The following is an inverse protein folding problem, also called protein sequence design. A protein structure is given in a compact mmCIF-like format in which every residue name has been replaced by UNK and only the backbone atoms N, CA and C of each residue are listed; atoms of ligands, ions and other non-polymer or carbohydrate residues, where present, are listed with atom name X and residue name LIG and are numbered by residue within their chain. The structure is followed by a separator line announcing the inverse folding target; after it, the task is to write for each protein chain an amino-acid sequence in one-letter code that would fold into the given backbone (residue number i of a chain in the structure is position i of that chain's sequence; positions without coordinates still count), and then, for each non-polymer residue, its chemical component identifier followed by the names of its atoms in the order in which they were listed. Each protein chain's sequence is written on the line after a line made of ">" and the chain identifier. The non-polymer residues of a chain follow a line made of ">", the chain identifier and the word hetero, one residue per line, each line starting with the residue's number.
data_IF_995774421104
#
_entry.id   IF_995774421104
#
_cell.length_a   1.000
_cell.length_b   1.000
_cell.length_c   1.000
_cell.angle_alpha   90.00
_cell.angle_beta   90.00
_cell.angle_gamma   90.00
#
_symmetry.space_group_name_H-M   'P 1'
#
loop_
_entity.id
_entity.type
_entity.pdbx_description
1 polymer ?
#
# COMPACT_ATOMS: atom_id res chain seq x y z
N UNK A 1 -23.24 -19.35 30.93
CA UNK A 1 -21.87 -19.99 31.22
C UNK A 1 -21.13 -20.28 30.21
N UNK A 2 -21.65 -19.89 28.94
CA UNK A 2 -21.20 -21.00 27.47
C UNK A 2 -20.56 -19.76 26.39
N UNK A 3 -20.77 -18.66 26.51
CA UNK A 3 -20.13 -17.40 25.71
C UNK A 3 -18.32 -17.05 25.57
N UNK A 4 -17.49 -18.41 26.04
CA UNK A 4 -15.66 -17.35 25.77
C UNK A 4 -15.57 -19.37 24.82
N UNK A 5 -16.52 -19.73 24.20
CA UNK A 5 -15.86 -21.07 23.46
C UNK A 5 -15.39 -20.76 22.23
N UNK A 6 -15.86 -19.65 21.52
CA UNK A 6 -15.63 -20.03 19.97
C UNK A 6 -14.30 -18.75 19.57
N UNK A 7 -13.38 -18.35 20.45
CA UNK A 7 -12.27 -17.10 20.37
C UNK A 7 -10.82 -18.00 20.76
N UNK A 8 -11.26 -18.63 21.20
CA UNK A 8 -9.85 -19.29 21.10
C UNK A 8 -8.36 -19.99 20.30
N UNK A 9 -8.92 -19.91 19.23
CA UNK A 9 -8.06 -20.58 18.31
C UNK A 9 -8.26 -19.21 16.98
N UNK A 10 -7.58 -19.22 15.68
CA UNK A 10 -7.37 -19.05 14.48
C UNK A 10 -6.42 -20.11 13.78
N UNK A 11 -6.90 -20.41 12.62
CA UNK A 11 -6.89 -20.74 11.76
C UNK A 11 -6.45 -19.48 10.03
N UNK A 12 -4.72 -19.45 10.47
CA UNK A 12 -4.19 -18.52 9.37
C UNK A 12 -3.43 -19.29 8.10
N UNK A 13 -4.24 -18.56 7.31
CA UNK A 13 -4.03 -19.39 5.79
C UNK A 13 -2.66 -19.31 5.43
N UNK A 14 -2.44 -20.14 4.46
CA UNK A 14 -1.19 -19.68 3.25
C UNK A 14 -1.15 -18.44 2.75
N UNK A 15 0.02 -18.04 3.03
CA UNK A 15 0.19 -16.51 2.35
C UNK A 15 -0.45 -15.53 3.58
N UNK A 16 -0.34 -16.06 4.93
CA UNK A 16 -1.12 -14.89 6.07
C UNK A 16 -0.38 -15.08 6.76
N UNK A 17 0.09 -14.48 7.44
CA UNK A 17 0.61 -14.62 9.03
C UNK A 17 -0.19 -13.14 10.11
N UNK A 18 0.22 -13.67 11.30
CA UNK A 18 -0.69 -13.13 12.48
C UNK A 18 -0.15 -12.61 13.31
N UNK A 19 -0.60 -11.48 13.85
CA UNK A 19 0.23 -10.73 14.90
C UNK A 19 -0.81 -10.94 16.00
N UNK A 20 -0.35 -11.28 17.44
CA UNK A 20 -1.26 -11.31 18.73
C UNK A 20 -0.82 -10.22 19.81
N UNK A 21 -2.08 -10.19 20.16
CA UNK A 21 -2.68 -8.84 21.17
C UNK A 21 -2.94 -9.07 22.78
N UNK A 22 -1.92 -9.16 23.48
CA UNK A 22 -2.36 -9.59 24.88
C UNK A 22 -3.24 -8.56 25.57
N UNK A 23 -4.33 -8.74 25.86
CA UNK A 23 -5.22 -7.96 26.32
C UNK A 23 -5.19 -7.53 27.64
N UNK A 24 -4.70 -8.54 28.64
CA UNK A 24 -3.72 -8.61 29.95
C UNK A 24 -2.36 -8.31 30.34
N UNK A 25 -1.65 -8.25 29.17
CA UNK A 25 -0.47 -8.23 29.49
C UNK A 25 0.31 -7.37 28.59
N UNK A 26 1.44 -7.58 28.19
CA UNK A 26 2.54 -6.53 27.40
C UNK A 26 1.50 -5.42 25.92
N UNK A 27 0.65 -5.89 26.20
CA UNK A 27 0.30 -5.34 24.13
C UNK A 27 0.11 -5.85 23.23
N UNK A 28 0.88 -5.20 22.28
CA UNK A 28 1.10 -6.34 21.04
C UNK A 28 2.11 -6.28 21.05
N UNK A 29 2.00 -8.16 20.58
CA UNK A 29 3.69 -8.68 20.15
C UNK A 29 3.96 -7.76 18.85
N UNK A 30 4.69 -7.32 18.72
CA UNK A 30 6.13 -6.89 17.81
C UNK A 30 6.92 -7.94 17.27
N UNK A 31 7.58 -8.54 18.14
CA UNK A 31 8.79 -9.57 17.83
C UNK A 31 8.14 -11.08 17.10
N UNK A 32 6.97 -11.56 17.49
CA UNK A 32 6.55 -12.64 17.12
C UNK A 32 5.80 -12.62 16.07
N UNK A 33 6.10 -13.41 14.93
CA UNK A 33 4.98 -13.28 13.57
C UNK A 33 4.39 -14.92 13.84
N UNK A 34 3.14 -15.04 13.89
CA UNK A 34 2.65 -16.41 13.93
C UNK A 34 2.03 -17.07 12.40
N UNK A 35 2.39 -18.28 12.57
CA UNK A 35 2.50 -18.89 10.40
C UNK A 35 1.48 -19.80 10.58
N UNK A 36 1.26 -19.82 9.29
CA UNK A 36 0.07 -20.46 8.52
C UNK A 36 -0.21 -21.96 9.00
N UNK A 37 -1.50 -22.06 9.82
CA UNK A 37 -2.34 -23.06 10.50
C UNK A 37 -2.70 -22.73 11.65
N UNK A 38 -3.35 -23.80 12.28
CA UNK A 38 -3.62 -23.63 13.97
C UNK A 38 -3.00 -22.95 14.95
N UNK A 39 -3.55 -21.76 15.15
CA UNK A 39 -3.14 -20.97 16.58
C UNK A 39 -3.99 -21.02 17.60
N UNK A 40 -3.67 -21.43 18.82
CA UNK A 40 -4.02 -21.00 20.28
C UNK A 40 -4.07 -19.82 20.79
N UNK A 41 -4.71 -18.80 21.31
CA UNK A 41 -4.42 -17.88 22.50
C UNK A 41 -5.94 -18.15 23.39
N UNK A 42 -5.49 -17.68 24.69
CA UNK A 42 -6.61 -17.39 25.56
C UNK A 42 -7.60 -16.46 25.46
N UNK A 43 -9.03 -16.82 25.76
CA UNK A 43 -10.04 -15.94 25.27
C UNK A 43 -9.97 -14.35 25.38
N UNK A 44 -9.47 -13.67 25.82
CA UNK A 44 -9.32 -12.24 26.28
C UNK A 44 -8.39 -11.75 25.19
N UNK A 45 -7.46 -12.54 24.75
CA UNK A 45 -6.71 -12.35 23.46
C UNK A 45 -6.93 -12.30 22.11
N UNK A 46 -6.02 -11.62 20.98
CA UNK A 46 -6.65 -11.59 20.07
C UNK A 46 -5.61 -12.00 18.86
N UNK A 47 -6.17 -12.78 17.65
CA UNK A 47 -5.12 -12.69 16.65
C UNK A 47 -5.41 -11.78 15.56
N UNK A 48 -4.46 -10.89 14.99
CA UNK A 48 -5.01 -9.71 13.79
C UNK A 48 -4.13 -10.58 12.68
N UNK A 49 -4.58 -10.92 11.53
CA UNK A 49 -4.23 -11.91 10.27
C UNK A 49 -4.12 -10.67 9.16
N UNK A 50 -3.15 -10.76 8.75
CA UNK A 50 -2.51 -10.03 7.74
C UNK A 50 -2.49 -10.89 6.33
N UNK A 51 -2.59 -9.98 4.82
CA UNK A 51 -2.23 -11.04 4.16
C UNK A 51 -0.94 -10.72 3.22
N UNK A 52 0.06 -11.42 3.39
CA UNK A 52 1.52 -11.27 3.05
C UNK A 52 1.58 -11.23 1.60
N UNK A 53 0.89 -11.62 0.81
CA UNK A 53 0.63 -11.84 -0.55
C UNK A 53 0.67 -10.67 -1.29
N UNK A 54 1.67 -10.83 -2.33
CA UNK A 54 1.67 -9.76 -3.52
C UNK A 54 0.27 -9.20 -3.63
N UNK A 55 0.01 -7.88 -3.78
CA UNK A 55 -1.20 -7.52 -3.46
C UNK A 55 -0.95 -6.03 -4.91
N UNK A 56 -2.03 -5.90 -5.86
CA UNK A 56 -2.06 -4.76 -6.47
C UNK A 56 -3.33 -3.83 -6.24
N UNK A 57 -2.72 -2.94 -6.48
CA UNK A 57 -3.84 -1.43 -6.62
C UNK A 57 -3.78 -0.84 -7.10
N UNK A 58 -4.85 0.31 -8.00
CA UNK A 58 -5.24 0.62 -8.90
C UNK A 58 -4.72 2.39 -8.40
N UNK A 59 -4.22 3.27 -8.75
CA UNK A 59 -4.34 4.87 -8.11
C UNK A 59 -4.46 5.71 -8.94
N UNK A 60 -5.31 6.60 -9.49
CA UNK A 60 -4.96 7.70 -9.91
C UNK A 60 -4.53 9.29 -8.90
N UNK A 61 -3.49 9.83 -9.42
CA UNK A 61 -3.12 11.24 -9.21
C UNK A 61 -2.77 12.08 -9.92
N UNK A 62 -3.57 12.99 -9.66
CA UNK A 62 -4.11 14.53 -10.55
C UNK A 62 -3.09 15.51 -10.22
N UNK A 63 -2.19 16.05 -11.28
CA UNK A 63 -1.01 16.83 -10.95
C UNK A 63 -0.84 18.33 -12.10
N UNK A 64 -0.29 18.51 -11.70
CA UNK A 64 0.47 19.49 -13.16
C UNK A 64 2.20 19.23 -13.30
N UNK A 65 2.22 19.23 -14.72
CA UNK A 65 3.59 19.17 -15.25
C UNK A 65 4.35 20.44 -15.05
N UNK A 66 5.90 20.60 -15.04
CA UNK A 66 6.52 21.63 -14.95
C UNK A 66 5.74 22.99 -15.63
N UNK A 67 5.58 23.24 -17.05
CA UNK A 67 4.33 24.33 -17.80
C UNK A 67 2.78 24.60 -16.81
N UNK A 68 2.58 24.06 -15.67
CA UNK A 68 1.21 23.97 -15.32
C UNK A 68 0.33 23.27 -15.97
N UNK A 69 0.12 22.48 -17.14
CA UNK A 69 -0.09 21.67 -17.65
C UNK A 69 -1.36 20.31 -16.51
N UNK A 70 -2.50 20.61 -16.56
CA UNK A 70 -2.83 19.41 -15.72
C UNK A 70 -3.14 18.26 -16.43
N UNK A 71 -2.84 17.48 -15.52
CA UNK A 71 -2.41 15.87 -16.01
C UNK A 71 -2.63 14.96 -14.76
N UNK A 72 -3.34 13.66 -15.29
CA UNK A 72 -3.56 12.66 -14.22
C UNK A 72 -2.97 11.42 -14.67
N UNK A 73 -1.82 10.72 -13.64
CA UNK A 73 -1.12 9.40 -13.88
C UNK A 73 -2.25 8.33 -13.43
N UNK A 74 -2.34 7.70 -14.20
CA UNK A 74 -3.36 6.25 -13.49
C UNK A 74 -1.86 5.02 -13.37
N UNK A 75 -1.71 5.09 -12.32
CA UNK A 75 -0.94 3.84 -12.01
C UNK A 75 -1.01 2.56 -11.58
N UNK A 76 -0.81 1.28 -11.40
CA UNK A 76 -0.88 0.34 -10.43
C UNK A 76 0.62 0.06 -9.42
N UNK A 77 0.56 0.11 -8.23
CA UNK A 77 1.34 -0.63 -7.48
C UNK A 77 1.47 -1.65 -6.87
N UNK A 78 2.35 -2.56 -7.29
CA UNK A 78 2.35 -4.15 -7.01
C UNK A 78 3.13 -4.02 -5.41
N UNK A 79 2.87 -4.82 -4.41
CA UNK A 79 3.27 -4.34 -3.47
C UNK A 79 2.94 -5.37 -2.78
N UNK A 80 3.87 -5.50 -1.05
CA UNK A 80 3.26 -7.07 -0.23
C UNK A 80 3.86 -6.63 0.85
N UNK A 81 2.95 -6.80 2.30
CA UNK A 81 4.05 -6.15 3.81
C UNK A 81 5.28 -7.26 4.23
N UNK A 82 6.44 -6.99 4.73
CA UNK A 82 7.39 -7.58 5.13
C UNK A 82 6.42 -8.90 5.93
N UNK A 83 7.06 -9.87 6.11
CA UNK A 83 5.87 -11.10 6.83
C UNK A 83 6.25 -11.51 7.89
N UNK A 84 7.74 -10.93 8.45
CA UNK A 84 8.57 -11.20 9.95
C UNK A 84 8.13 -9.57 10.59
N UNK A 85 7.95 -8.47 9.64
CA UNK A 85 7.72 -7.30 10.50
C UNK A 85 6.38 -6.83 10.44
N UNK A 86 5.19 -7.79 10.52
CA UNK A 86 3.89 -7.27 10.85
C UNK A 86 3.13 -6.84 11.69
N UNK A 87 3.99 -6.78 12.90
CA UNK A 87 3.67 -6.68 14.00
C UNK A 87 4.27 -5.33 14.26
N UNK A 88 5.55 -4.56 13.46
CA UNK A 88 5.72 -3.42 13.55
C UNK A 88 4.78 -2.49 12.75
N UNK A 89 4.45 -3.15 11.04
CA UNK A 89 3.54 -2.74 10.57
C UNK A 89 2.46 -2.48 11.59
N UNK A 90 1.10 -3.26 12.11
CA UNK A 90 0.34 -3.04 12.67
C UNK A 90 0.62 -1.75 14.13
N UNK A 91 1.36 -1.98 14.77
CA UNK A 91 2.13 -0.95 15.92
C UNK A 91 2.15 0.58 15.04
N UNK A 92 3.04 0.73 14.36
CA UNK A 92 3.04 1.98 13.41
C UNK A 92 1.77 2.79 12.99
N UNK A 93 0.83 1.57 11.66
CA UNK A 93 -0.13 2.19 10.96
C UNK A 93 -1.09 1.49 11.45
N UNK A 94 -1.06 0.55 11.03
CA UNK A 94 -2.33 -0.21 11.40
C UNK A 94 -2.99 -1.38 10.38
N UNK A 95 -3.61 -2.01 10.53
CA UNK A 95 -4.63 -3.04 9.09
C UNK A 95 -4.91 -2.09 8.08
N UNK A 96 -5.45 -0.92 7.78
CA UNK A 96 -5.64 0.10 6.64
C UNK A 96 -4.85 0.72 6.04
N UNK A 97 -3.21 0.29 6.18
CA UNK A 97 -1.90 1.00 5.75
C UNK A 97 -1.87 1.36 4.02
N UNK A 98 -2.45 0.77 3.37
CA UNK A 98 -3.01 0.98 2.13
C UNK A 98 -3.79 2.46 1.92
N UNK A 99 -4.65 2.92 2.79
CA UNK A 99 -5.06 4.71 2.68
C UNK A 99 -4.51 4.84 3.80
N UNK A 100 -4.23 4.99 5.04
CA UNK A 100 -3.37 5.84 5.71
C UNK A 100 -1.69 5.51 5.47
N UNK A 101 -1.14 4.76 4.27
CA UNK A 101 0.27 4.99 4.03
C UNK A 101 0.87 4.96 2.77
N UNK A 102 -0.21 4.00 1.84
CA UNK A 102 0.70 3.75 0.77
C UNK A 102 0.20 5.15 -0.15
N UNK A 103 -1.60 5.26 -0.42
CA UNK A 103 -2.02 5.91 -1.19
C UNK A 103 -1.89 7.56 -0.99
N UNK A 104 -1.17 8.15 0.12
CA UNK A 104 -1.00 9.36 0.57
C UNK A 104 0.69 9.16 0.07
N UNK A 105 1.14 8.36 0.26
CA UNK A 105 2.97 8.36 0.03
C UNK A 105 3.29 8.30 -1.89
N UNK A 106 2.80 7.30 -2.17
CA UNK A 106 2.30 7.85 -3.75
C UNK A 106 1.44 9.01 -4.45
N UNK A 107 0.97 9.48 -3.93
CA UNK A 107 0.13 10.71 -4.35
C UNK A 107 1.43 12.04 -4.21
N UNK A 108 1.84 12.05 -2.87
CA UNK A 108 2.97 12.99 -2.89
C UNK A 108 4.22 13.04 -3.41
N UNK A 109 4.58 11.86 -3.81
CA UNK A 109 6.11 11.20 -4.69
C UNK A 109 5.30 11.45 -6.15
N UNK A 110 4.61 11.21 -7.00
CA UNK A 110 4.08 11.56 -7.98
C UNK A 110 3.94 12.61 -7.96
N UNK A 111 3.46 13.91 -7.59
CA UNK A 111 2.70 15.21 -7.65
C UNK A 111 4.54 16.15 -7.26
N UNK A 112 5.31 15.49 -6.85
CA UNK A 112 6.95 15.87 -6.77
C UNK A 112 7.39 15.92 -7.86
N UNK A 113 7.77 14.23 -8.40
CA UNK A 113 8.32 13.99 -9.54
C UNK A 113 7.55 14.69 -10.92
N UNK A 114 6.72 14.54 -11.39
CA UNK A 114 5.30 15.14 -12.31
C UNK A 114 6.01 16.85 -12.66
N UNK A 115 5.89 17.58 -11.72
CA UNK A 115 6.27 18.83 -11.80
C UNK A 115 7.49 19.05 -12.24
N UNK A 116 8.60 18.12 -12.02
CA UNK A 116 9.79 18.27 -12.84
C UNK A 116 10.04 17.63 -14.77
N UNK A 117 8.89 17.36 -14.93
CA UNK A 117 8.77 17.04 -16.27
C UNK A 117 7.91 17.49 -17.07
N UNK A 118 7.72 18.21 -18.39
CA UNK A 118 6.89 18.24 -19.32
C UNK A 118 5.86 17.20 -20.12
N UNK A 119 4.69 17.82 -20.08
CA UNK A 119 3.41 16.17 -20.64
C UNK A 119 3.92 15.82 -21.65
N UNK A 120 4.84 16.67 -22.49
CA UNK A 120 5.37 16.05 -23.96
C UNK A 120 6.78 15.26 -23.82
N UNK A 121 7.55 15.73 -22.50
CA UNK A 121 8.51 14.32 -22.27
C UNK A 121 7.91 13.26 -21.44
N UNK A 122 7.13 13.38 -20.99
CA UNK A 122 6.48 11.79 -20.63
C UNK A 122 5.58 11.01 -21.27
N UNK A 123 5.14 11.71 -22.16
CA UNK A 123 4.06 10.74 -23.49
C UNK A 123 5.26 10.46 -24.18
N UNK A 124 6.03 10.80 -24.39
CA UNK A 124 7.52 10.77 -25.91
C UNK A 124 8.43 9.66 -25.37
N UNK A 125 9.24 10.14 -24.76
CA UNK A 125 10.17 9.00 -24.15
C UNK A 125 10.87 9.06 -23.41
N UNK A 126 10.42 9.90 -22.01
CA UNK A 126 10.84 9.51 -20.57
C UNK A 126 9.58 9.12 -19.62
N UNK A 127 8.35 8.73 -19.83
CA UNK A 127 7.82 7.54 -19.54
C UNK A 127 8.22 6.53 -18.10
N UNK A 128 9.45 5.81 -19.04
CA UNK A 128 10.17 4.75 -18.08
C UNK A 128 11.24 5.57 -17.28
N UNK A 129 11.61 6.47 -17.25
CA UNK A 129 12.48 6.96 -16.63
C UNK A 129 11.34 7.87 -15.02
N UNK A 130 10.25 8.21 -15.34
CA UNK A 130 9.33 8.59 -14.56
C UNK A 130 9.07 7.96 -13.63
N UNK A 131 8.78 6.52 -13.75
CA UNK A 131 8.30 5.30 -13.45
C UNK A 131 9.12 4.73 -12.74
N UNK A 132 10.48 4.91 -13.18
CA UNK A 132 11.29 4.05 -12.16
C UNK A 132 12.06 5.29 -11.22
N UNK A 133 11.69 6.42 -11.45
CA UNK A 133 11.91 7.31 -10.21
C UNK A 133 10.99 7.41 -9.22
N UNK A 134 9.54 7.64 -9.32
CA UNK A 134 8.51 7.09 -8.62
C UNK A 134 8.62 6.01 -7.86
N UNK A 135 9.08 4.34 -8.45
CA UNK A 135 9.10 3.33 -7.81
C UNK A 135 10.36 3.42 -6.90
N UNK A 136 11.64 4.21 -7.15
CA UNK A 136 13.00 4.01 -6.16
C UNK A 136 12.46 4.58 -4.89
N UNK A 137 11.55 5.92 -5.11
CA UNK A 137 11.61 6.96 -4.16
C UNK A 137 10.61 5.99 -3.45
N UNK A 138 9.31 5.54 -3.95
CA UNK A 138 8.29 4.73 -3.00
C UNK A 138 8.94 3.38 -2.39
N UNK A 139 9.92 2.81 -3.28
CA UNK A 139 10.56 1.41 -2.26
C UNK A 139 11.43 1.75 -1.31
N UNK A 140 12.12 3.03 -1.54
CA UNK A 140 13.18 3.90 -0.20
C UNK A 140 12.13 4.50 1.02
N UNK A 141 11.01 4.99 0.67
CA UNK A 141 10.27 5.41 1.64
C UNK A 141 9.11 4.30 2.65
N UNK A 142 8.76 3.45 1.61
CA UNK A 142 7.86 1.88 2.39
C UNK A 142 9.07 1.10 3.36
N UNK A 143 10.02 0.88 2.45
CA UNK A 143 10.90 0.07 3.50
C UNK A 143 10.66 0.21 4.87
N UNK A 144 11.11 1.62 5.32
CA UNK A 144 11.57 2.06 6.83
C UNK A 144 9.94 1.79 7.20
N UNK A 145 8.74 1.56 6.41
CA UNK A 145 7.48 1.41 6.90
C UNK A 145 7.45 0.02 6.96
N UNK A 146 8.11 -1.00 7.29
CA UNK A 146 7.65 -2.84 6.90
C UNK A 146 7.05 -3.03 5.60
N UNK A 147 7.18 -2.39 4.44
CA UNK A 147 6.32 -2.64 2.91
C UNK A 147 7.42 -2.91 2.24
N UNK A 148 7.02 -3.47 0.99
CA UNK A 148 8.18 -3.69 -0.31
C UNK A 148 7.26 -3.44 -1.19
N UNK A 149 7.61 -2.64 -1.96
CA UNK A 149 7.19 -2.47 -3.17
C UNK A 149 7.99 -2.62 -4.68
N UNK A 150 7.29 -3.98 -5.30
CA UNK A 150 7.75 -4.74 -6.05
C UNK A 150 8.18 -3.65 -7.63
N UNK A 151 6.88 -2.99 -7.77
CA UNK A 151 6.90 -2.49 -9.03
C UNK A 151 5.80 -1.54 -9.09
N UNK A 152 5.72 -0.50 -9.82
CA UNK A 152 4.77 0.32 -10.17
C UNK A 152 4.63 0.60 -12.17
N UNK A 153 3.45 0.25 -12.27
CA UNK A 153 3.06 0.62 -13.39
C UNK A 153 2.55 1.69 -13.74
N UNK A 154 2.84 2.57 -14.39
CA UNK A 154 1.86 3.54 -15.20
C UNK A 154 1.67 2.97 -16.39
N UNK A 155 -0.33 2.88 -15.83
CA UNK A 155 -1.25 2.60 -17.09
C UNK A 155 -1.80 3.59 -17.85
N UNK A 156 -2.15 4.89 -17.70
CA UNK A 156 -2.01 5.71 -18.68
C UNK A 156 -1.85 7.14 -18.12
N UNK A 157 -1.96 7.87 -19.03
CA UNK A 157 -1.11 9.57 -18.94
C UNK A 157 -2.41 10.60 -19.35
N UNK A 158 -3.53 10.75 -18.54
CA UNK A 158 -4.58 11.65 -19.00
C UNK A 158 -4.37 13.16 -19.18
N UNK A 159 -4.61 14.01 -19.98
CA UNK A 159 -4.56 15.46 -19.93
C UNK A 159 -6.27 16.03 -19.58
N UNK A 160 -6.04 16.74 -18.49
CA UNK A 160 -7.65 17.41 -18.34
C UNK A 160 -8.49 18.13 -19.38
N UNK A 161 -7.46 18.52 -20.74
CA UNK A 161 -8.08 18.88 -21.64
C UNK A 161 -8.79 18.37 -22.71
N UNK A 162 -8.77 17.17 -22.60
CA UNK A 162 -9.02 15.38 -22.93
C UNK A 162 -10.44 15.14 -22.21
N UNK A 163 -10.74 15.46 -21.23
CA UNK A 163 -11.56 15.06 -19.96
C UNK A 163 -12.86 16.01 -20.23
N UNK A 164 -11.99 17.23 -20.70
CA UNK A 164 -12.85 18.36 -20.60
C UNK A 164 -13.98 17.98 -22.05
N UNK A 165 -13.41 17.92 -23.38
CA UNK A 165 -13.68 17.32 -24.50
C UNK A 165 -14.59 16.52 -24.36
N UNK A 166 -14.05 15.34 -23.73
CA UNK A 166 -15.03 14.48 -23.58
C UNK A 166 -16.07 14.12 -22.77
N UNK A 167 -16.53 15.20 -22.03
CA UNK A 167 -17.40 15.50 -21.26
C UNK A 167 -18.44 16.81 -21.94
N UNK A 168 -18.09 17.29 -22.77
CA UNK A 168 -18.85 18.38 -23.64
C UNK A 168 -19.29 17.51 -24.86
N UNK A 169 -18.86 16.33 -25.15
CA UNK A 169 -19.67 15.71 -27.00
C UNK A 169 -20.80 14.73 -26.30
N UNK A 170 -21.19 15.02 -25.13
CA UNK A 170 -22.07 13.90 -24.33
C UNK A 170 -23.37 15.00 -24.63
#
# INVERSE_FOLDING_TARGET
>A
LFIFGSQMYTNIQPGQKGVKFYTLGDGLDTEITYGQGMNFYLPWNKMIVYDVKTQMHAVQVDGKDTNGVQCALAMNIIYHPVEDEIGLLHNEVGEDYLNKLIKPKIGDIALTVIKEYTYDEIISNKKDELKLRIEKMMQAELAERHIIIEEIKISDIIISADIEKAITEK
#
